data_IF_680499202513
#
_entry.id   IF_680499202513
#
_cell.length_a   1.000
_cell.length_b   1.000
_cell.length_c   1.000
_cell.angle_alpha   90.00
_cell.angle_beta   90.00
_cell.angle_gamma   90.00
#
_symmetry.space_group_name_H-M   'P 1'
#
loop_
_entity.id
_entity.type
_entity.pdbx_description
1 polymer ?
#
# COMPACT_ATOMS: atom_id res chain seq x y z
N UNK A 1 10.49 8.14 -11.05
CA UNK A 1 9.72 6.40 -10.17
C UNK A 1 9.67 7.00 -8.85
N UNK A 2 8.83 7.93 -7.81
CA UNK A 2 8.68 8.77 -6.63
C UNK A 2 7.95 7.81 -6.12
N UNK A 3 6.56 7.19 -6.75
CA UNK A 3 5.56 6.75 -6.26
C UNK A 3 6.15 5.05 -5.42
N UNK A 4 6.71 4.11 -6.26
CA UNK A 4 7.37 2.84 -5.42
C UNK A 4 8.25 3.18 -4.49
N UNK A 5 9.07 3.98 -4.03
CA UNK A 5 9.29 4.12 -2.98
C UNK A 5 8.87 4.54 -1.82
N UNK A 6 8.18 5.67 -2.17
CA UNK A 6 7.00 6.45 -0.94
C UNK A 6 6.20 5.24 -0.41
N UNK A 7 5.26 4.15 -1.92
CA UNK A 7 4.22 2.89 -1.24
C UNK A 7 5.35 2.20 -0.39
N UNK A 8 6.38 1.71 -0.67
CA UNK A 8 7.06 0.81 0.20
C UNK A 8 7.63 1.23 1.37
N UNK A 9 7.43 2.04 1.46
CA UNK A 9 8.22 2.31 3.21
C UNK A 9 7.04 3.21 3.70
N UNK A 10 6.16 3.52 2.98
CA UNK A 10 4.76 3.45 3.82
C UNK A 10 3.91 2.24 4.06
N UNK A 11 3.87 1.50 3.24
CA UNK A 11 3.67 0.05 3.62
C UNK A 11 4.10 -0.57 4.49
N UNK A 12 5.57 -0.56 5.12
CA UNK A 12 6.29 -0.87 6.12
C UNK A 12 5.64 -0.56 7.46
N UNK A 13 5.33 0.84 7.58
CA UNK A 13 4.34 1.56 8.84
C UNK A 13 3.04 1.61 8.61
N UNK A 14 2.15 1.43 7.81
CA UNK A 14 0.91 0.96 7.53
C UNK A 14 0.27 -0.50 6.70
N UNK A 15 0.37 -1.33 7.08
CA UNK A 15 0.22 -2.65 6.11
C UNK A 15 -0.91 -2.74 5.63
N UNK A 16 -1.88 -2.05 6.60
CA UNK A 16 -3.71 -1.93 5.82
C UNK A 16 -3.36 -0.85 4.48
N UNK A 17 -4.08 -1.46 3.30
CA UNK A 17 -4.22 -1.00 1.75
C UNK A 17 -5.17 0.53 1.83
N UNK A 18 -6.25 -0.11 3.12
CA UNK A 18 -7.37 1.26 3.39
C UNK A 18 -6.54 2.30 4.12
N UNK A 19 -5.67 2.46 5.29
CA UNK A 19 -5.27 3.48 5.96
C UNK A 19 -4.56 4.03 4.63
N UNK A 20 -3.75 3.34 4.01
CA UNK A 20 -2.21 3.98 3.17
C UNK A 20 -3.30 4.53 1.97
N UNK A 21 -4.37 4.42 1.37
CA UNK A 21 -5.46 4.59 0.63
C UNK A 21 -5.75 6.34 1.03
N UNK A 22 -6.30 6.16 1.85
CA UNK A 22 -6.93 7.40 2.62
C UNK A 22 -6.06 8.78 3.19
N UNK A 23 -4.30 8.62 3.47
CA UNK A 23 -4.09 9.44 3.66
C UNK A 23 -3.22 9.72 2.49
N UNK A 24 -3.04 8.75 1.35
CA UNK A 24 -2.60 9.43 -0.01
C UNK A 24 -3.75 10.13 -0.60
N UNK A 25 -5.20 10.07 -0.31
CA UNK A 25 -6.45 10.72 -1.18
C UNK A 25 -6.27 9.93 -2.77
N UNK A 26 -6.11 7.98 -2.45
CA UNK A 26 -6.55 7.67 -3.52
C UNK A 26 -7.47 6.59 -3.69
N UNK A 27 -8.20 5.39 -3.94
CA UNK A 27 -8.77 4.24 -4.08
C UNK A 27 -7.66 3.42 -3.39
N UNK A 28 -8.12 2.69 -2.36
CA UNK A 28 -7.81 1.32 -1.92
C UNK A 28 -7.46 0.24 -3.14
N UNK A 29 -8.36 0.23 -3.79
CA UNK A 29 -8.50 -0.84 -4.92
C UNK A 29 -6.69 -0.36 -5.90
N UNK A 30 -6.68 1.08 -6.49
CA UNK A 30 -5.71 1.84 -6.80
C UNK A 30 -4.08 1.46 -6.11
N UNK A 31 -4.58 1.14 -4.81
CA UNK A 31 -3.14 1.03 -3.87
C UNK A 31 -3.10 -0.54 -3.75
N UNK A 32 -4.48 -1.62 -3.67
CA UNK A 32 -3.90 -2.58 -3.60
C UNK A 32 -3.46 -3.48 -5.21
N UNK A 33 -3.61 -2.84 -5.98
CA UNK A 33 -3.60 -3.22 -7.33
C UNK A 33 -1.67 -2.38 -7.58
N UNK A 34 -1.28 -1.17 -7.45
CA UNK A 34 0.00 -1.29 -7.07
C UNK A 34 0.76 -2.12 -6.24
N UNK A 35 0.29 -2.66 -4.77
CA UNK A 35 0.92 -3.01 -4.43
C UNK A 35 1.26 -5.25 -4.97
N UNK A 36 0.23 -5.34 -5.72
CA UNK A 36 0.36 -6.93 -5.92
C UNK A 36 1.37 -6.61 -7.03
N UNK A 37 1.25 -5.36 -8.42
CA UNK A 37 2.06 -5.49 -9.15
C UNK A 37 3.88 -4.82 -8.53
N UNK A 38 3.94 -4.70 -7.56
CA UNK A 38 5.28 -4.48 -6.95
C UNK A 38 5.78 -5.65 -5.52
N UNK A 39 4.49 -6.50 -5.92
CA UNK A 39 4.97 -8.23 -4.84
C UNK A 39 5.07 -7.86 -3.58
N UNK A 40 4.57 -6.18 -3.19
CA UNK A 40 4.55 -6.09 -2.01
C UNK A 40 2.61 -6.20 -1.14
N UNK A 41 2.51 -7.15 -1.93
CA UNK A 41 1.55 -8.17 -0.73
C UNK A 41 1.27 -8.72 0.50
N UNK A 42 2.06 -8.01 1.25
CA UNK A 42 1.96 -8.71 2.34
C UNK A 42 0.87 -8.99 3.27
N UNK A 43 0.73 -10.52 3.56
CA UNK A 43 -0.58 -11.20 3.96
C UNK A 43 -0.73 -10.29 5.61
N UNK A 44 -0.76 -9.21 5.69
CA UNK A 44 -0.34 -8.99 7.34
C UNK A 44 -1.86 -8.04 7.93
N UNK A 45 -3.01 -9.18 7.76
CA UNK A 45 -4.31 -8.86 8.34
C UNK A 45 -4.48 -9.92 8.96
N UNK A 46 -4.29 -10.33 9.92
CA UNK A 46 -5.04 -11.10 10.96
C UNK A 46 -4.19 -10.87 12.52
N UNK A 47 -4.67 -9.91 12.87
CA UNK A 47 -4.70 -9.52 14.19
C UNK A 47 -6.34 -8.40 14.85
#
# INVERSE_FOLDING_TARGET
RIERSVLTQLYRSYPSTRKLAKRLGVSHTAIANKLREYGLSQKKGEE
#
